data_IF_267929977829
#
_entry.id   IF_267929977829
#
_cell.length_a   1.000
_cell.length_b   1.000
_cell.length_c   1.000
_cell.angle_alpha   90.00
_cell.angle_beta   90.00
_cell.angle_gamma   90.00
#
_symmetry.space_group_name_H-M   'P 1'
#
loop_
_entity.id
_entity.type
_entity.pdbx_description
1 polymer ?
#
# COMPACT_ATOMS: atom_id res chain seq x y z
N UNK A 1 49.94 -11.59 33.80
CA UNK A 1 48.80 -11.61 33.36
C UNK A 1 48.53 -10.30 32.38
N UNK A 2 48.88 -8.90 32.36
CA UNK A 2 49.40 -8.09 30.98
C UNK A 2 50.16 -7.86 29.52
N UNK A 3 51.04 -9.09 29.69
CA UNK A 3 51.50 -9.93 28.55
C UNK A 3 50.52 -10.45 27.98
N UNK A 4 49.28 -11.23 28.32
CA UNK A 4 48.42 -12.18 27.96
C UNK A 4 47.27 -11.43 27.13
N UNK A 5 47.25 -9.95 27.98
CA UNK A 5 46.11 -9.29 27.59
C UNK A 5 46.62 -8.32 25.96
N UNK A 6 48.18 -8.15 25.68
CA UNK A 6 48.81 -7.76 24.83
C UNK A 6 48.67 -8.29 23.60
N UNK A 7 48.87 -10.00 24.22
CA UNK A 7 48.81 -10.84 22.45
C UNK A 7 47.49 -10.80 22.04
N UNK A 8 46.41 -11.17 22.88
CA UNK A 8 45.24 -11.49 22.67
C UNK A 8 44.94 -9.72 21.86
N UNK A 9 44.50 -8.78 22.13
CA UNK A 9 44.66 -7.22 21.48
C UNK A 9 45.43 -7.32 20.37
N UNK A 10 46.58 -8.01 19.85
CA UNK A 10 47.33 -7.90 18.93
C UNK A 10 46.85 -8.64 17.83
N UNK A 11 46.26 -9.90 18.31
CA UNK A 11 45.65 -11.06 17.33
C UNK A 11 44.45 -10.44 17.24
N UNK A 12 43.31 -10.07 17.96
CA UNK A 12 42.50 -9.26 17.52
C UNK A 12 42.66 -8.18 16.56
N UNK A 13 43.24 -7.27 16.56
CA UNK A 13 43.62 -6.56 15.61
C UNK A 13 43.85 -6.63 14.27
N UNK A 14 44.79 -8.03 14.25
CA UNK A 14 45.12 -8.76 12.88
C UNK A 14 44.31 -9.44 12.47
N UNK A 15 43.27 -9.88 12.99
CA UNK A 15 42.08 -10.98 12.75
C UNK A 15 40.89 -9.34 12.16
N UNK A 16 41.34 -8.31 12.70
CA UNK A 16 40.06 -7.84 12.41
C UNK A 16 40.66 -6.68 11.34
N UNK A 17 41.53 -6.33 10.77
CA UNK A 17 42.57 -6.37 9.70
C UNK A 17 42.13 -6.99 8.73
N UNK A 18 42.52 -8.42 8.73
CA UNK A 18 42.18 -9.52 7.95
C UNK A 18 40.47 -9.42 7.09
N UNK A 19 39.96 -9.43 8.08
CA UNK A 19 38.64 -9.61 7.93
C UNK A 19 37.82 -7.87 7.07
N UNK A 20 38.61 -6.71 7.06
CA UNK A 20 38.15 -5.84 6.73
C UNK A 20 38.90 -6.03 5.43
N UNK A 21 40.19 -6.20 5.36
CA UNK A 21 41.15 -5.89 3.87
C UNK A 21 40.04 -7.00 2.92
N UNK A 22 39.80 -8.28 3.29
CA UNK A 22 38.84 -9.30 2.71
C UNK A 22 37.35 -8.54 2.08
N UNK A 23 37.21 -8.02 3.52
CA UNK A 23 35.52 -7.22 2.80
C UNK A 23 35.79 -6.52 1.50
N UNK A 24 36.96 -5.52 2.12
CA UNK A 24 37.23 -4.17 1.31
C UNK A 24 37.20 -5.18 -0.64
N UNK A 25 38.04 -5.91 -0.53
CA UNK A 25 37.94 -6.42 -2.09
C UNK A 25 36.98 -7.54 -2.11
N UNK A 26 35.70 -7.44 -1.55
CA UNK A 26 34.78 -8.05 -1.53
C UNK A 26 34.19 -9.71 -1.69
N UNK A 27 33.71 -10.16 -0.92
CA UNK A 27 33.68 -11.67 -0.51
C UNK A 27 32.33 -12.20 -1.56
N UNK A 28 32.59 -13.42 -2.28
CA UNK A 28 31.16 -14.32 -3.03
C UNK A 28 31.80 -15.21 -2.24
N UNK A 29 29.81 -16.07 -1.78
CA UNK A 29 29.73 -16.62 -1.29
C UNK A 29 28.38 -17.74 -1.94
N UNK A 30 28.90 -18.38 -2.79
CA UNK A 30 28.06 -18.85 -3.63
C UNK A 30 26.94 -19.63 -2.95
N UNK A 31 27.00 -20.52 -2.14
CA UNK A 31 25.82 -21.53 -1.25
C UNK A 31 26.02 -21.41 0.31
N UNK A 32 24.85 -21.00 0.87
CA UNK A 32 25.04 -21.15 2.70
C UNK A 32 23.40 -21.55 2.56
N UNK A 33 23.29 -22.97 3.19
CA UNK A 33 21.69 -23.74 3.84
C UNK A 33 22.20 -24.02 4.85
N UNK A 34 21.33 -23.56 5.92
CA UNK A 34 20.21 -23.82 7.19
C UNK A 34 19.01 -24.62 6.84
N UNK A 35 18.59 -25.22 8.12
CA UNK A 35 18.01 -25.87 8.18
C UNK A 35 16.07 -24.68 8.14
N UNK A 36 16.28 -23.44 8.03
CA UNK A 36 15.14 -22.43 7.80
C UNK A 36 15.51 -21.42 7.09
N UNK A 37 16.58 -21.41 5.92
CA UNK A 37 17.30 -20.23 5.20
C UNK A 37 18.10 -21.00 4.54
N UNK A 38 17.96 -20.73 3.18
CA UNK A 38 18.65 -20.97 1.76
C UNK A 38 19.05 -19.36 0.90
N UNK A 39 20.52 -19.19 1.18
CA UNK A 39 21.28 -18.20 0.70
C UNK A 39 22.07 -18.86 -0.62
N UNK A 40 21.90 -18.21 -1.90
CA UNK A 40 22.61 -18.64 -3.04
C UNK A 40 23.35 -16.77 -3.54
N UNK A 41 24.55 -17.16 -4.19
CA UNK A 41 25.31 -15.99 -4.52
C UNK A 41 25.21 -15.05 -3.82
N UNK A 42 25.63 -15.19 -2.47
CA UNK A 42 25.55 -13.54 -1.32
C UNK A 42 27.05 -13.28 -1.68
N UNK A 43 27.14 -11.71 -2.17
CA UNK A 43 28.47 -10.99 -2.49
C UNK A 43 28.34 -9.91 -1.28
N UNK A 44 29.24 -9.82 -0.44
CA UNK A 44 29.12 -8.89 0.80
C UNK A 44 30.68 -7.86 0.18
N UNK A 45 30.44 -6.93 -0.05
CA UNK A 45 32.46 -5.80 -0.10
C UNK A 45 31.76 -4.94 0.93
N UNK A 46 32.74 -4.17 1.43
CA UNK A 46 32.75 -2.78 2.37
C UNK A 46 33.67 -1.84 1.18
N UNK A 47 33.00 -0.77 0.81
CA UNK A 47 33.72 0.01 -0.08
C UNK A 47 33.43 1.48 0.86
N UNK A 48 33.09 2.65 0.91
CA UNK A 48 32.95 3.58 1.99
C UNK A 48 31.71 3.06 2.86
N UNK A 49 30.62 2.26 2.38
CA UNK A 49 29.39 1.94 3.31
C UNK A 49 29.22 0.12 2.59
N UNK A 50 28.74 -0.67 2.94
CA UNK A 50 28.44 -1.88 2.80
C UNK A 50 27.41 -1.92 1.91
N UNK A 51 27.85 -2.98 1.00
CA UNK A 51 27.66 -3.37 -0.16
C UNK A 51 27.03 -4.84 0.12
N UNK A 52 25.94 -5.27 0.09
CA UNK A 52 24.74 -6.70 0.03
C UNK A 52 24.18 -6.97 -1.37
N UNK A 53 24.79 -8.10 -1.42
CA UNK A 53 23.73 -8.33 -3.11
C UNK A 53 23.41 -10.05 -3.26
N UNK A 54 22.59 -10.62 -3.25
CA UNK A 54 22.02 -11.88 -2.83
C UNK A 54 20.81 -12.27 -4.45
N UNK A 55 21.48 -13.08 -5.17
CA UNK A 55 20.24 -13.56 -5.69
C UNK A 55 19.30 -14.13 -5.38
N UNK A 56 19.30 -15.42 -4.39
CA UNK A 56 17.94 -16.05 -4.15
C UNK A 56 18.57 -16.09 -2.60
N UNK A 57 17.45 -15.72 -1.93
CA UNK A 57 17.09 -15.93 -0.44
C UNK A 57 15.66 -16.57 0.04
N UNK A 58 15.86 -17.58 0.12
CA UNK A 58 14.34 -18.70 0.47
C UNK A 58 14.59 -18.65 1.82
N UNK A 59 13.13 -18.78 2.64
CA UNK A 59 12.70 -19.08 4.15
C UNK A 59 12.38 -20.35 3.79
N UNK A 60 12.85 -21.52 4.39
CA UNK A 60 11.82 -22.66 4.59
C UNK A 60 11.33 -22.98 5.55
N UNK A 61 10.26 -23.02 5.64
CA UNK A 61 9.30 -22.80 7.02
C UNK A 61 9.74 -24.70 7.47
N UNK A 62 9.78 -24.87 8.52
CA UNK A 62 10.05 -25.82 9.69
C UNK A 62 8.31 -26.43 9.33
N UNK A 63 8.07 -27.73 9.20
CA UNK A 63 6.61 -28.26 9.42
C UNK A 63 6.41 -28.57 10.39
N UNK A 64 6.87 -28.18 11.70
CA UNK A 64 6.55 -28.16 13.31
C UNK A 64 6.30 -27.16 13.32
N UNK A 65 6.09 -25.87 12.73
CA UNK A 65 5.63 -24.75 13.44
C UNK A 65 4.13 -24.57 12.75
N UNK A 66 3.38 -25.40 13.76
CA UNK A 66 1.58 -25.25 13.59
C UNK A 66 1.78 -23.67 13.82
N UNK A 67 2.06 -22.78 13.05
CA UNK A 67 0.95 -21.49 13.19
C UNK A 67 -0.52 -21.72 13.46
N UNK A 68 -0.80 -21.58 14.53
CA UNK A 68 -2.57 -20.88 14.97
C UNK A 68 -2.46 -20.14 13.83
N UNK A 69 -3.78 -19.83 13.33
CA UNK A 69 -4.55 -19.03 12.53
C UNK A 69 -4.50 -18.48 13.27
N UNK A 70 -4.11 -17.66 14.08
CA UNK A 70 -4.39 -16.27 15.17
C UNK A 70 -5.03 -15.38 14.05
N UNK A 71 -5.92 -15.23 13.55
CA UNK A 71 -6.93 -14.28 12.96
C UNK A 71 -6.93 -12.93 13.73
N UNK A 72 -6.58 -12.54 14.84
CA UNK A 72 -5.81 -11.48 15.52
C UNK A 72 -4.62 -11.18 15.15
N UNK A 73 -4.36 -10.51 14.19
CA UNK A 73 -3.03 -9.47 13.99
C UNK A 73 -3.20 -8.56 14.98
N UNK A 74 -2.17 -9.02 16.36
CA UNK A 74 -2.46 -8.09 16.97
C UNK A 74 -1.71 -6.85 16.56
N UNK A 75 -2.47 -5.51 16.43
CA UNK A 75 -1.93 -4.46 16.36
C UNK A 75 -0.97 -3.75 17.30
N UNK A 76 -0.48 -4.35 18.22
CA UNK A 76 1.06 -4.30 19.29
C UNK A 76 1.88 -4.98 18.41
N UNK A 77 1.72 -6.15 18.13
CA UNK A 77 2.96 -7.02 17.19
C UNK A 77 3.40 -6.07 16.01
N UNK A 78 2.89 -5.70 15.27
CA UNK A 78 2.88 -4.20 13.97
C UNK A 78 3.26 -3.36 14.44
N UNK A 79 2.85 -2.52 15.65
CA UNK A 79 3.65 -1.19 16.05
C UNK A 79 4.99 -1.70 16.64
N UNK A 80 5.47 -3.33 17.46
CA UNK A 80 6.55 -2.99 17.90
C UNK A 80 7.47 -3.47 16.74
N UNK A 81 7.35 -4.29 15.53
CA UNK A 81 8.23 -4.11 14.64
C UNK A 81 8.52 -3.15 13.74
N UNK A 82 7.58 -2.27 13.77
CA UNK A 82 7.75 -0.82 12.98
C UNK A 82 8.68 -0.07 14.27
N UNK A 83 8.72 -0.06 15.17
CA UNK A 83 9.32 0.51 16.52
C UNK A 83 11.13 0.30 16.19
N UNK A 84 10.77 -1.30 16.01
CA UNK A 84 12.13 -1.84 15.73
C UNK A 84 12.94 -1.77 14.44
N UNK A 85 12.34 -1.75 13.10
CA UNK A 85 12.54 -1.35 12.36
C UNK A 85 13.18 0.37 12.35
N UNK A 86 12.38 0.79 12.33
CA UNK A 86 12.73 2.52 12.89
C UNK A 86 13.84 2.86 13.52
N UNK A 87 14.26 2.33 14.77
CA UNK A 87 15.59 2.38 15.35
C UNK A 87 16.38 2.28 14.87
N UNK A 88 16.10 1.10 13.69
CA UNK A 88 17.98 0.71 13.47
C UNK A 88 17.78 1.35 11.58
N UNK A 89 17.12 2.27 11.59
CA UNK A 89 16.70 2.84 10.04
C UNK A 89 18.86 3.99 9.97
N UNK A 90 18.68 4.39 10.99
CA UNK A 90 19.87 5.37 11.54
C UNK A 90 21.49 4.32 10.77
N UNK A 91 21.13 2.96 11.28
CA UNK A 91 22.36 2.35 11.14
C UNK A 91 22.52 2.17 9.49
N UNK A 92 21.42 1.61 9.14
CA UNK A 92 21.07 1.15 7.61
C UNK A 92 22.16 2.78 6.75
N UNK A 93 21.51 3.49 7.20
CA UNK A 93 21.51 5.15 6.28
C UNK A 93 22.71 5.43 6.41
N UNK A 94 23.37 4.88 7.56
CA UNK A 94 25.21 5.20 8.20
C UNK A 94 26.11 4.52 7.26
N UNK A 95 25.58 3.06 7.60
CA UNK A 95 26.47 1.89 7.08
C UNK A 95 26.39 1.50 5.73
N UNK A 96 25.15 1.32 5.21
CA UNK A 96 24.72 0.61 4.27
C UNK A 96 24.54 1.17 2.54
N UNK A 97 25.33 1.32 1.72
CA UNK A 97 25.17 1.96 0.62
C UNK A 97 24.45 0.95 -0.28
N UNK A 98 23.84 -0.40 0.06
CA UNK A 98 22.99 -1.34 -1.64
C UNK A 98 23.06 -2.35 -0.73
N UNK A 99 21.95 -2.55 -0.61
CA UNK A 99 21.16 -4.15 -0.74
C UNK A 99 20.30 -4.74 -1.76
N UNK A 100 20.68 -5.43 -2.40
CA UNK A 100 19.93 -5.88 -3.59
C UNK A 100 19.77 -7.40 -3.65
N UNK A 101 18.81 -7.70 -3.42
CA UNK A 101 17.95 -9.49 -3.20
C UNK A 101 17.34 -9.40 -4.56
N UNK A 102 17.40 -10.28 -5.45
CA UNK A 102 17.06 -10.38 -6.70
C UNK A 102 15.42 -11.36 -6.39
N UNK A 103 15.85 -12.12 -5.94
CA UNK A 103 14.82 -13.08 -5.60
C UNK A 103 14.74 -13.46 -3.98
N UNK A 104 13.70 -12.99 -3.58
CA UNK A 104 13.74 -13.09 -2.12
C UNK A 104 12.23 -14.04 -2.01
N UNK A 105 12.50 -14.91 -1.52
CA UNK A 105 11.05 -15.79 -1.44
C UNK A 105 10.44 -16.51 0.42
N UNK A 106 9.76 -16.29 0.35
CA UNK A 106 8.75 -16.79 1.37
C UNK A 106 7.50 -17.08 1.28
N UNK A 107 7.31 -18.79 1.20
CA UNK A 107 6.16 -19.34 0.49
C UNK A 107 6.03 -19.65 -0.71
N UNK A 108 4.70 -19.06 -0.95
CA UNK A 108 4.31 -19.00 -2.65
C UNK A 108 4.82 -17.25 -3.38
N UNK A 109 5.55 -16.52 -1.93
CA UNK A 109 5.70 -14.96 -2.33
C UNK A 109 6.78 -14.87 -2.97
N UNK A 110 7.13 -14.39 -3.90
CA UNK A 110 8.42 -14.27 -4.73
C UNK A 110 8.28 -12.59 -4.79
N UNK A 111 9.70 -11.93 -4.36
CA UNK A 111 9.76 -10.23 -4.40
C UNK A 111 11.32 -10.22 -4.79
N UNK A 112 11.24 -8.86 -5.27
CA UNK A 112 12.63 -8.37 -5.07
C UNK A 112 12.92 -6.93 -4.14
N UNK A 113 13.93 -7.04 -3.84
CA UNK A 113 14.14 -5.76 -2.74
C UNK A 113 15.58 -5.50 -2.97
N UNK A 114 15.16 -3.89 -3.28
CA UNK A 114 16.69 -3.44 -3.18
C UNK A 114 16.45 -1.65 -2.51
N UNK A 115 17.51 -1.74 -2.23
CA UNK A 115 17.91 -0.44 -1.04
C UNK A 115 18.90 0.01 -1.79
N UNK A 116 19.08 1.29 -2.17
CA UNK A 116 19.91 1.95 -2.89
C UNK A 116 19.67 3.88 -3.00
N UNK A 117 20.49 4.20 -2.71
CA UNK A 117 20.63 5.67 -2.59
C UNK A 117 19.69 6.22 -1.55
N UNK A 118 19.33 5.89 -0.58
CA UNK A 118 18.41 5.97 0.61
C UNK A 118 16.78 5.68 0.23
N UNK A 119 16.85 5.14 -1.13
CA UNK A 119 15.70 4.70 -1.80
C UNK A 119 15.36 3.28 -1.22
N UNK A 120 13.79 3.04 -1.13
CA UNK A 120 13.53 1.51 -1.04
C UNK A 120 13.02 0.98 -2.34
N UNK A 121 13.03 0.12 -2.89
CA UNK A 121 12.45 -0.76 -3.95
C UNK A 121 11.66 -2.53 -3.70
N UNK A 122 10.02 -2.21 -3.68
CA UNK A 122 9.61 -3.97 -2.99
C UNK A 122 9.52 -3.80 -5.22
N UNK A 123 9.64 -5.31 -5.77
CA UNK A 123 8.58 -5.53 -6.69
C UNK A 123 8.50 -7.18 -6.90
N UNK A 124 6.72 -7.07 -6.76
CA UNK A 124 6.50 -8.74 -6.95
C UNK A 124 5.69 -8.94 -8.01
N UNK A 125 4.82 -9.83 -8.04
CA UNK A 125 3.86 -9.74 -9.50
C UNK A 125 2.51 -8.92 -8.82
N UNK A 126 1.90 -8.67 -7.61
CA UNK A 126 1.02 -7.89 -7.06
C UNK A 126 1.12 -6.44 -7.21
N UNK A 127 2.34 -5.71 -6.70
CA UNK A 127 3.06 -4.05 -6.48
C UNK A 127 4.57 -4.11 -6.89
N UNK A 128 4.68 -2.84 -7.31
CA UNK A 128 5.97 -2.02 -7.12
C UNK A 128 5.91 -0.97 -6.68
N UNK A 129 6.76 -0.67 -5.05
CA UNK A 129 7.19 0.08 -4.39
C UNK A 129 8.24 0.74 -4.82
N UNK A 130 8.50 2.10 -4.28
CA UNK A 130 9.11 3.08 -4.28
C UNK A 130 9.14 3.93 -3.40
N UNK A 131 9.95 3.98 -2.34
CA UNK A 131 9.95 4.81 -1.45
C UNK A 131 11.23 5.47 -0.87
N UNK A 132 11.15 6.69 -0.30
CA UNK A 132 12.49 7.03 1.12
C UNK A 132 11.98 7.17 2.26
N UNK A 133 12.51 6.65 3.18
CA UNK A 133 11.83 6.55 4.34
C UNK A 133 13.02 7.73 5.07
N UNK A 134 11.94 8.50 6.01
CA UNK A 134 12.76 9.65 6.77
C UNK A 134 12.08 9.87 8.47
N UNK A 135 12.84 9.85 9.26
CA UNK A 135 13.05 9.81 10.48
C UNK A 135 13.04 11.36 11.23
N UNK A 136 12.09 11.99 11.94
CA UNK A 136 12.61 13.36 12.43
C UNK A 136 11.59 13.14 13.71
N UNK A 137 12.62 12.70 14.91
CA UNK A 137 12.57 12.87 16.37
C UNK A 137 11.77 11.15 16.61
N UNK A 138 10.34 11.25 16.83
CA UNK A 138 9.96 10.22 16.82
C UNK A 138 9.00 10.02 15.86
N UNK A 139 8.42 10.74 14.71
CA UNK A 139 8.05 10.22 13.62
C UNK A 139 8.57 9.88 12.78
N UNK A 140 7.93 8.71 12.51
CA UNK A 140 8.59 8.84 10.49
C UNK A 140 7.72 8.74 9.69
N UNK A 141 8.74 9.00 8.50
CA UNK A 141 8.20 9.92 7.44
C UNK A 141 8.15 8.92 6.20
N UNK A 142 7.37 8.37 5.35
CA UNK A 142 7.80 7.78 3.99
C UNK A 142 7.39 8.33 3.07
N UNK A 143 8.13 8.85 2.41
CA UNK A 143 7.83 9.54 0.92
C UNK A 143 7.68 8.50 -0.21
N UNK A 144 6.35 8.15 -0.17
CA UNK A 144 6.04 6.92 -1.53
C UNK A 144 5.87 7.58 -3.06
N UNK A 145 7.47 7.49 -3.64
CA UNK A 145 7.22 7.69 -5.01
C UNK A 145 6.19 6.96 -5.93
N UNK A 146 6.32 6.27 -5.64
CA UNK A 146 5.38 5.11 -6.37
C UNK A 146 5.00 3.77 -5.96
N UNK A 147 4.15 3.72 -5.70
CA UNK A 147 3.36 2.43 -5.42
C UNK A 147 2.50 2.11 -6.58
N UNK A 148 2.29 0.89 -7.51
CA UNK A 148 2.14 0.91 -8.44
C UNK A 148 1.12 -0.75 -7.96
N UNK A 149 -0.07 -0.65 -8.19
CA UNK A 149 -0.96 -1.67 -7.83
C UNK A 149 -1.36 -2.67 -9.36
N UNK A 150 -0.73 -3.38 -9.46
CA UNK A 150 -0.32 -3.75 -11.24
C UNK A 150 -1.71 -4.47 -11.42
N UNK A 151 -2.57 -4.88 -10.76
CA UNK A 151 -3.61 -5.72 -11.16
C UNK A 151 -4.64 -4.52 -11.51
N UNK A 152 -4.85 -3.79 -11.19
CA UNK A 152 -5.28 -2.15 -11.55
C UNK A 152 -4.76 -1.43 -12.06
N UNK A 153 -3.45 -1.17 -12.86
CA UNK A 153 -2.84 0.02 -13.20
C UNK A 153 -3.03 0.91 -12.43
N UNK A 154 -3.22 0.87 -11.02
CA UNK A 154 -3.34 2.14 -10.03
C UNK A 154 -1.73 2.16 -9.56
N UNK A 155 -1.65 3.77 -9.88
CA UNK A 155 0.22 4.22 -9.34
C UNK A 155 -0.83 5.22 -8.42
N UNK A 156 -0.25 5.20 -7.25
CA UNK A 156 -0.17 6.04 -5.85
C UNK A 156 1.03 6.34 -5.15
N UNK A 157 1.51 7.64 -5.37
CA UNK A 157 2.20 8.82 -4.47
C UNK A 157 1.81 9.63 -3.61
N UNK A 158 2.51 9.54 -2.68
CA UNK A 158 2.23 10.38 -1.66
C UNK A 158 2.97 10.30 0.08
N UNK A 159 2.94 11.32 0.89
CA UNK A 159 3.29 11.13 2.34
C UNK A 159 3.15 10.32 3.10
N UNK A 160 3.16 9.11 3.94
CA UNK A 160 2.73 8.62 4.79
C UNK A 160 3.51 8.99 6.19
N UNK A 161 2.86 9.64 7.05
CA UNK A 161 3.78 10.32 8.20
C UNK A 161 3.21 8.87 9.74
N UNK A 162 3.79 8.28 9.96
CA UNK A 162 3.83 7.11 11.48
C UNK A 162 4.38 7.69 12.82
N UNK A 163 3.40 8.11 13.87
CA UNK A 163 3.88 8.11 15.31
C UNK A 163 3.40 7.10 16.11
N UNK A 164 4.36 5.74 15.87
CA UNK A 164 4.65 4.59 17.00
C UNK A 164 4.03 4.64 18.27
N UNK A 165 4.24 5.89 18.48
CA UNK A 165 3.92 6.31 20.37
C UNK A 165 2.45 6.35 20.41
N UNK A 166 1.89 6.86 19.55
CA UNK A 166 0.63 7.57 19.99
C UNK A 166 -0.05 6.58 18.59
N UNK A 167 0.30 5.67 18.13
CA UNK A 167 -0.58 4.98 16.98
C UNK A 167 -1.15 5.34 15.89
N UNK A 168 -0.51 6.90 15.72
CA UNK A 168 -1.01 7.55 14.68
C UNK A 168 -0.68 7.43 13.41
N UNK A 169 -1.22 7.69 12.54
CA UNK A 169 -0.63 7.25 10.63
C UNK A 169 -1.74 7.86 9.71
N UNK A 170 -1.04 8.75 9.13
CA UNK A 170 -1.62 9.67 8.23
C UNK A 170 -0.96 9.36 7.09
N UNK A 171 -1.48 9.48 6.02
CA UNK A 171 -1.12 9.06 4.69
C UNK A 171 -1.76 10.72 3.64
N UNK A 172 -1.41 11.12 3.05
CA UNK A 172 -1.54 11.73 1.76
C UNK A 172 -1.24 11.95 0.71
N UNK A 173 -1.89 11.77 -0.45
CA UNK A 173 -1.48 11.51 -1.16
C UNK A 173 -2.62 11.54 -2.66
N UNK A 174 -1.85 11.23 -3.70
CA UNK A 174 -2.89 10.94 -5.47
C UNK A 174 -2.86 10.07 -5.63
N UNK A 175 -3.75 8.90 -6.46
CA UNK A 175 -3.93 7.37 -7.55
C UNK A 175 -4.55 8.38 -8.26
N UNK A 176 -3.39 7.63 -9.56
CA UNK A 176 -4.10 7.64 -10.89
C UNK A 176 -3.93 6.27 -11.76
N UNK A 177 -4.79 6.38 -12.84
CA UNK A 177 -5.32 5.10 -13.49
C UNK A 177 -5.81 5.59 -14.59
N UNK A 178 -5.72 4.62 -15.51
CA UNK A 178 -6.42 4.78 -16.90
C UNK A 178 -8.47 4.66 -16.55
N UNK A 179 -8.65 4.48 -15.42
CA UNK A 179 -10.14 3.80 -15.01
C UNK A 179 -10.50 5.73 -13.98
N UNK A 180 -9.28 5.79 -13.25
CA UNK A 180 -9.99 6.70 -12.06
C UNK A 180 -8.51 7.66 -12.13
N UNK A 181 -8.78 8.76 -11.68
CA UNK A 181 -8.08 9.47 -10.36
C UNK A 181 -8.79 10.40 -9.67
N UNK A 182 -7.87 10.53 -8.25
CA UNK A 182 -8.24 11.16 -7.17
C UNK A 182 -7.11 11.41 -6.07
N UNK A 183 -7.50 12.26 -5.31
CA UNK A 183 -6.36 12.70 -3.65
C UNK A 183 -7.14 11.35 -2.57
N UNK A 184 -5.98 11.44 -2.04
CA UNK A 184 -6.66 10.20 -0.81
C UNK A 184 -5.72 11.44 0.28
N UNK A 185 -6.62 11.55 1.14
CA UNK A 185 -6.19 11.69 3.12
C UNK A 185 -6.81 10.78 4.05
N UNK A 186 -5.99 9.99 4.15
CA UNK A 186 -6.20 8.50 5.32
C UNK A 186 -5.76 9.17 6.83
N UNK A 187 -6.52 8.77 8.13
CA UNK A 187 -5.89 8.36 8.84
C UNK A 187 -6.26 7.59 9.55
N UNK A 188 -5.57 7.33 10.68
CA UNK A 188 -5.77 5.97 11.85
C UNK A 188 -5.24 7.07 12.89
N UNK A 189 -5.99 6.40 14.43
CA UNK A 189 -5.67 6.52 15.37
C UNK A 189 -6.56 5.77 16.56
N UNK A 190 -6.09 5.25 17.48
CA UNK A 190 -7.20 4.64 18.36
C UNK A 190 -8.22 3.80 18.09
N UNK A 191 -7.97 2.66 16.62
CA UNK A 191 -8.62 2.04 16.30
C UNK A 191 -9.69 3.06 15.51
N UNK A 192 -9.40 3.90 15.02
CA UNK A 192 -10.38 4.60 14.08
C UNK A 192 -9.74 5.26 12.60
N UNK A 193 -10.18 4.84 11.92
CA UNK A 193 -10.28 5.21 10.60
C UNK A 193 -11.14 6.25 10.19
N UNK A 194 -10.23 7.33 9.40
CA UNK A 194 -11.03 8.20 8.87
C UNK A 194 -10.57 8.55 7.21
N UNK A 195 -11.12 8.89 6.16
CA UNK A 195 -10.96 8.88 4.96
C UNK A 195 -11.36 9.85 4.37
N UNK A 196 -10.99 10.24 3.28
CA UNK A 196 -11.31 11.57 2.29
C UNK A 196 -11.12 11.49 1.30
N UNK A 197 -11.50 10.93 -0.32
CA UNK A 197 -10.69 11.02 -1.08
C UNK A 197 -12.02 12.38 -1.85
N UNK A 198 -10.78 12.75 -2.41
CA UNK A 198 -11.63 14.27 -3.64
C UNK A 198 -10.64 13.92 -4.33
N UNK A 199 -11.59 15.39 -5.37
CA UNK A 199 -11.49 15.57 -6.64
C UNK A 199 -11.72 14.28 -7.87
N UNK A 200 -12.19 13.53 -6.91
CA UNK A 200 -12.41 12.19 -8.04
C UNK A 200 -13.27 12.06 -9.48
N UNK A 201 -12.59 11.88 -10.35
CA UNK A 201 -12.43 11.63 -11.57
C UNK A 201 -12.96 10.31 -11.77
N UNK A 202 -13.56 9.13 -12.16
CA UNK A 202 -13.98 8.09 -12.75
C UNK A 202 -14.75 8.12 -14.50
N UNK A 203 -13.95 7.70 -14.99
CA UNK A 203 -13.88 7.77 -16.80
C UNK A 203 -14.55 6.29 -16.84
N UNK A 204 -14.75 5.26 -16.03
CA UNK A 204 -15.21 4.12 -16.37
C UNK A 204 -15.77 3.02 -15.32
N UNK A 205 -16.87 3.94 -14.43
CA UNK A 205 -17.37 3.00 -13.44
C UNK A 205 -17.91 1.85 -13.47
N UNK A 206 -18.35 1.27 -14.55
CA UNK A 206 -18.16 -0.35 -14.66
C UNK A 206 -17.36 -1.36 -14.66
N UNK A 207 -16.21 -1.02 -15.36
CA UNK A 207 -15.07 -1.90 -15.26
C UNK A 207 -14.53 -1.50 -13.62
N UNK A 208 -14.31 -0.78 -13.13
CA UNK A 208 -14.02 -0.34 -11.61
C UNK A 208 -14.82 -1.42 -10.64
N UNK A 209 -16.37 -1.30 -11.15
CA UNK A 209 -17.56 -1.63 -10.45
C UNK A 209 -16.83 -3.60 -10.60
N UNK A 210 -16.86 -4.30 -11.58
CA UNK A 210 -16.20 -5.10 -12.10
C UNK A 210 -15.66 -5.68 -11.10
N UNK A 211 -14.01 -5.16 -11.32
CA UNK A 211 -13.46 -5.59 -10.37
C UNK A 211 -13.01 -5.29 -8.80
N UNK A 212 -14.09 -4.64 -8.38
CA UNK A 212 -14.46 -4.97 -6.71
C UNK A 212 -15.20 -5.69 -6.10
N UNK A 213 -16.08 -6.40 -7.54
CA UNK A 213 -17.12 -7.19 -7.20
C UNK A 213 -16.35 -8.60 -6.39
N UNK A 214 -15.12 -8.64 -7.52
CA UNK A 214 -14.78 -10.00 -7.37
C UNK A 214 -13.59 -10.10 -6.53
N UNK A 215 -13.38 -9.03 -5.59
CA UNK A 215 -12.81 -9.18 -4.54
C UNK A 215 -13.79 -8.92 -3.05
N UNK A 216 -14.91 -7.95 -3.05
CA UNK A 216 -15.55 -7.42 -1.77
C UNK A 216 -17.04 -8.23 -2.53
N UNK A 217 -17.94 -8.61 -1.23
CA UNK A 217 -19.50 -8.97 -1.25
C UNK A 217 -19.89 -7.23 -1.52
N UNK A 218 -20.55 -6.64 -2.62
CA UNK A 218 -21.36 -5.56 -2.93
C UNK A 218 -22.51 -5.78 -2.61
N UNK A 219 -23.85 -4.60 -1.61
CA UNK A 219 -24.86 -5.04 -1.73
C UNK A 219 -25.77 -4.89 -3.18
N UNK A 220 -26.72 -6.41 -3.26
CA UNK A 220 -27.01 -6.59 -4.70
C UNK A 220 -27.85 -5.17 -5.14
N UNK A 221 -28.56 -4.33 -4.29
CA UNK A 221 -29.40 -3.19 -5.29
C UNK A 221 -28.29 -2.00 -5.33
N UNK A 222 -26.88 -2.14 -5.04
CA UNK A 222 -25.60 -1.31 -5.40
C UNK A 222 -25.56 -1.86 -6.78
N UNK A 223 -25.13 -3.17 -6.92
CA UNK A 223 -24.77 -4.06 -8.49
C UNK A 223 -26.14 -3.61 -9.40
N UNK A 224 -27.44 -3.78 -9.22
CA UNK A 224 -27.94 -3.77 -9.91
C UNK A 224 -28.52 -1.98 -10.98
N UNK A 225 -27.94 -1.31 -9.73
CA UNK A 225 -28.05 0.03 -10.50
C UNK A 225 -27.29 0.65 -10.95
N UNK A 226 -26.00 0.49 -10.64
CA UNK A 226 -24.75 1.34 -10.81
C UNK A 226 -23.98 0.25 -12.23
N UNK A 227 -24.40 -1.41 -11.95
CA UNK A 227 -24.01 -2.09 -14.07
C UNK A 227 -24.69 -2.37 -14.33
N UNK A 228 -26.05 -1.67 -13.95
CA UNK A 228 -27.38 -1.99 -15.24
C UNK A 228 -28.38 -1.25 -15.44
N UNK A 229 -28.65 -0.42 -14.51
CA UNK A 229 -29.31 0.33 -14.56
C UNK A 229 -29.13 2.03 -14.86
N UNK A 230 -28.21 2.56 -14.15
CA UNK A 230 -27.81 4.04 -14.17
C UNK A 230 -26.41 4.03 -14.98
N UNK A 231 -26.25 4.31 -16.30
CA UNK A 231 -25.29 4.53 -17.08
C UNK A 231 -24.87 5.93 -17.25
N UNK A 232 -23.51 6.34 -16.88
CA UNK A 232 -23.04 7.67 -17.24
C UNK A 232 -21.65 7.55 -17.87
N UNK A 233 -21.65 8.15 -18.55
CA UNK A 233 -20.34 8.82 -19.86
C UNK A 233 -19.07 9.62 -18.56
N UNK A 234 -19.17 9.96 -17.59
CA UNK A 234 -18.30 10.28 -16.79
C UNK A 234 -18.94 10.29 -15.17
N UNK A 235 -17.80 10.57 -14.55
CA UNK A 235 -18.50 10.80 -12.86
C UNK A 235 -17.21 11.24 -12.15
N UNK A 236 -17.35 12.48 -11.57
CA UNK A 236 -16.94 13.65 -10.82
C UNK A 236 -17.82 13.19 -9.22
N UNK A 237 -17.02 13.07 -8.58
CA UNK A 237 -16.95 13.52 -6.52
C UNK A 237 -16.03 14.62 -6.30
N UNK A 238 -16.89 15.28 -5.97
CA UNK A 238 -15.70 16.43 -5.16
C UNK A 238 -15.15 16.07 -3.73
N UNK A 239 -16.00 15.11 -3.16
CA UNK A 239 -15.22 13.95 -2.21
C UNK A 239 -16.43 13.17 -1.90
N UNK A 240 -15.69 11.97 -1.15
CA UNK A 240 -16.29 11.04 -0.85
C UNK A 240 -15.80 10.55 1.00
N UNK A 241 -16.10 10.88 1.66
CA UNK A 241 -15.32 10.91 3.15
C UNK A 241 -16.57 9.45 3.88
N UNK A 242 -15.64 9.38 4.79
CA UNK A 242 -16.16 8.27 6.00
C UNK A 242 -15.18 8.09 7.29
N UNK A 243 -15.90 7.44 7.84
CA UNK A 243 -15.33 6.87 9.27
C UNK A 243 -15.37 5.29 9.70
N UNK A 244 -14.24 4.83 9.52
CA UNK A 244 -14.53 3.67 10.72
C UNK A 244 -14.34 3.07 12.09
N UNK A 245 -14.96 2.48 12.73
CA UNK A 245 -14.36 2.15 14.23
C UNK A 245 -13.94 0.71 14.14
N UNK A 246 -12.97 0.52 14.21
CA UNK A 246 -12.33 -1.25 14.71
C UNK A 246 -13.09 -1.78 15.67
N UNK A 247 -13.02 -0.62 16.82
CA UNK A 247 -13.15 -1.10 18.33
C UNK A 247 -14.90 -1.76 18.47
N UNK A 248 -15.65 -1.32 17.37
CA UNK A 248 -17.05 -2.04 17.56
C UNK A 248 -17.40 -2.96 16.78
N UNK A 249 -16.49 -3.96 15.92
CA UNK A 249 -16.08 -5.13 15.02
C UNK A 249 -17.68 -4.92 14.00
N UNK A 250 -18.34 -3.89 13.63
CA UNK A 250 -19.27 -3.41 12.63
C UNK A 250 -18.43 -2.29 11.84
N UNK A 251 -18.33 -2.60 10.64
CA UNK A 251 -18.28 -1.70 9.70
C UNK A 251 -19.43 -1.24 9.11
N UNK A 252 -19.11 0.01 9.79
CA UNK A 252 -20.63 0.66 9.35
C UNK A 252 -20.57 2.20 7.92
N UNK A 253 -21.01 1.09 7.13
CA UNK A 253 -21.30 2.47 5.74
C UNK A 253 -21.85 3.40 6.39
N UNK A 254 -22.38 3.62 7.44
CA UNK A 254 -23.64 4.74 8.08
C UNK A 254 -23.08 6.09 7.95
N UNK A 255 -21.80 6.46 8.02
CA UNK A 255 -21.03 7.55 8.30
C UNK A 255 -20.39 8.05 6.84
N UNK A 256 -21.00 7.37 5.28
CA UNK A 256 -20.13 7.75 4.35
C UNK A 256 -21.29 8.83 3.99
N UNK A 257 -20.50 10.09 3.33
CA UNK A 257 -20.90 11.30 2.75
C UNK A 257 -19.95 11.31 1.21
N UNK A 258 -20.86 11.67 0.36
CA UNK A 258 -20.18 12.17 -0.82
C UNK A 258 -21.13 13.27 -2.02
N UNK A 259 -20.22 13.91 -2.82
CA UNK A 259 -21.40 15.04 -3.17
C UNK A 259 -20.25 14.82 -4.45
N UNK A 260 -21.28 14.56 -5.67
CA UNK A 260 -20.72 14.64 -7.45
C UNK A 260 -21.81 14.91 -8.14
N UNK A 261 -21.43 14.61 -8.93
CA UNK A 261 -22.50 14.52 -10.45
C UNK A 261 -21.65 13.51 -10.80
N UNK A 262 -23.16 13.67 -12.51
CA UNK A 262 -22.53 12.35 -13.71
C UNK A 262 -22.83 12.78 -14.40
N UNK A 263 -22.59 12.95 -15.91
CA UNK A 263 -22.71 13.72 -17.57
C UNK A 263 -23.47 12.23 -17.81
N UNK A 264 -24.84 12.53 -18.87
CA UNK A 264 -25.13 11.92 -19.81
C UNK A 264 -25.40 10.70 -19.40
N UNK A 265 -26.01 10.46 -18.17
CA UNK A 265 -26.69 9.61 -17.37
C UNK A 265 -28.01 9.14 -18.01
N UNK A 266 -28.28 8.01 -18.13
CA UNK A 266 -29.46 7.01 -18.95
C UNK A 266 -29.47 6.31 -17.97
N UNK A 267 -30.87 6.29 -17.23
CA UNK A 267 -31.34 5.47 -16.53
C UNK A 267 -32.56 4.35 -17.18
N UNK A 268 -32.73 3.23 -16.83
CA UNK A 268 -33.60 2.43 -17.35
C UNK A 268 -34.16 1.85 -16.20
N UNK A 269 -35.51 2.18 -15.51
CA UNK A 269 -36.34 1.67 -14.49
C UNK A 269 -36.60 -0.15 -14.69
N UNK A 270 -36.90 -0.69 -16.31
CA UNK A 270 -37.50 -1.55 -16.30
C UNK A 270 -36.86 -1.67 -17.57
N UNK A 271 -36.29 -3.49 -18.08
CA UNK A 271 -35.63 -3.80 -19.13
C UNK A 271 -36.43 -3.54 -20.27
N UNK A 272 -37.97 -3.67 -20.33
CA UNK A 272 -38.64 -3.15 -21.35
C UNK A 272 -39.02 -1.61 -21.35
N UNK A 273 -39.06 -0.67 -21.05
CA UNK A 273 -38.59 0.52 -20.76
C UNK A 273 -37.48 1.28 -21.64
N UNK A 274 -37.56 2.37 -22.49
CA UNK A 274 -36.33 3.36 -22.70
C UNK A 274 -35.91 4.01 -21.38
N UNK A 275 -34.79 4.63 -21.75
CA UNK A 275 -33.80 5.02 -20.62
C UNK A 275 -34.57 6.75 -20.43
N UNK A 276 -34.94 6.56 -19.28
CA UNK A 276 -34.45 8.26 -19.19
C UNK A 276 -33.16 8.96 -19.55
N UNK A 277 -33.03 10.43 -19.94
CA UNK A 277 -31.73 10.48 -20.09
C UNK A 277 -31.83 12.04 -19.05
N UNK A 278 -30.36 11.79 -18.56
CA UNK A 278 -30.06 13.63 -17.56
C UNK A 278 -28.74 14.04 -18.31
N UNK A 279 -28.82 15.25 -19.14
CA UNK A 279 -27.34 15.69 -19.59
C UNK A 279 -26.87 15.88 -17.87
N UNK A 280 -27.04 15.93 -16.83
CA UNK A 280 -26.54 16.44 -15.66
C UNK A 280 -27.19 15.48 -14.38
N UNK A 281 -26.74 14.67 -13.57
CA UNK A 281 -27.11 14.25 -12.41
C UNK A 281 -26.18 14.68 -11.09
N UNK A 282 -26.37 15.60 -10.36
CA UNK A 282 -25.99 15.72 -9.15
C UNK A 282 -26.24 14.67 -8.08
N UNK A 283 -25.34 14.08 -7.54
CA UNK A 283 -25.32 13.14 -6.37
C UNK A 283 -25.20 13.62 -4.65
N UNK A 284 -25.63 13.41 -4.39
CA UNK A 284 -25.09 13.79 -2.77
C UNK A 284 -26.01 12.69 -1.94
N UNK A 285 -24.89 12.22 -1.22
CA UNK A 285 -25.08 10.81 -0.07
C UNK A 285 -24.92 11.48 1.05
N UNK A 286 -25.92 11.46 2.42
CA UNK A 286 -25.70 11.95 3.38
C UNK A 286 -26.56 11.34 4.04
N UNK A 287 -26.24 11.26 5.29
CA UNK A 287 -26.98 9.95 6.90
C UNK A 287 -27.83 9.34 6.14
N UNK A 288 -26.86 8.16 5.49
CA UNK A 288 -27.75 6.97 4.60
C UNK A 288 -28.78 7.29 3.82
N UNK A 289 -28.74 8.92 3.25
CA UNK A 289 -30.19 8.64 1.98
C UNK A 289 -29.27 9.48 0.69
N UNK A 290 -29.42 8.89 -0.40
CA UNK A 290 -28.84 9.08 -1.68
C UNK A 290 -29.97 10.00 -2.17
N UNK A 291 -29.34 11.35 -2.59
CA UNK A 291 -30.61 12.01 -3.14
C UNK A 291 -30.20 12.90 -4.80
N UNK A 292 -30.76 12.85 -5.70
CA UNK A 292 -30.30 13.07 -6.72
C UNK A 292 -30.90 14.12 -7.31
N UNK A 293 -30.51 15.59 -7.94
CA UNK A 293 -31.11 16.63 -8.55
C UNK A 293 -30.67 16.94 -9.96
N UNK A 294 -31.60 17.12 -10.43
CA UNK A 294 -31.57 17.47 -11.93
C UNK A 294 -31.82 18.56 -12.64
N UNK A 295 -31.70 18.97 -13.46
CA UNK A 295 -32.01 20.77 -14.40
C UNK A 295 -32.80 20.08 -15.09
N UNK A 296 -32.57 19.11 -16.19
CA UNK A 296 -33.59 18.77 -17.50
C UNK A 296 -33.61 16.79 -17.62
N UNK A 297 -34.41 16.71 -17.75
CA UNK A 297 -34.62 15.04 -18.06
C UNK A 297 -35.62 15.10 -19.48
N UNK A 298 -35.14 13.52 -20.09
CA UNK A 298 -35.98 13.35 -21.36
C UNK A 298 -36.24 12.05 -21.75
N UNK A 299 -37.65 11.28 -21.89
CA UNK A 299 -38.11 10.21 -22.55
C UNK A 299 -38.74 10.36 -23.54
N UNK A 300 -38.04 9.21 -24.51
CA UNK A 300 -38.18 9.63 -26.14
C UNK A 300 -38.61 10.64 -26.56
N UNK A 301 -37.59 11.19 -26.82
CA UNK A 301 -37.67 13.19 -27.10
C UNK A 301 -38.48 13.82 -26.51
N UNK A 302 -39.41 13.73 -25.22
CA UNK A 302 -40.04 14.46 -24.40
C UNK A 302 -39.28 15.30 -23.21
N UNK A 303 -39.43 16.23 -23.35
CA UNK A 303 -39.01 17.02 -22.08
C UNK A 303 -39.35 16.82 -20.83
N UNK A 304 -38.86 15.95 -19.90
CA UNK A 304 -39.45 16.25 -18.56
C UNK A 304 -39.26 16.88 -17.68
N UNK A 305 -38.72 18.22 -18.05
CA UNK A 305 -38.47 19.31 -16.99
C UNK A 305 -39.52 20.15 -17.19
N UNK A 306 -40.07 20.74 -15.56
CA UNK A 306 -41.09 21.67 -15.60
C UNK A 306 -40.01 22.73 -14.87
#
# INVERSE_FOLDING_TARGET
>A
MKKKIVYASLVLIVFISVVFLVLKNGILISHIQFSFLNLEQLYIKLDKKLIVRAKNITFNEDNNASIQDDKNVNSDFASKELLNITKNLKYLYTFVEEIDIQNFNIKDNHMRILFKNDEFFVDNDLLFLKLALHREGKEINADIKNLLLKDYNLSIDGNLSINAKSEFYNFKGQANSDLADFKINISYKNQNLAYKFEDINIRDITTIFNQAKKRIALPEPLVLWVAHRAKGDFYHFDFIQGFIDFSKNNYYFDDISAWGYANNVKVRLDNQMNAINFPKLDLNLSNQKLNFTFNKASYNESDLSE
#
